data_IF_156146930737
#
_entry.id   IF_156146930737
#
_cell.length_a   1.000
_cell.length_b   1.000
_cell.length_c   1.000
_cell.angle_alpha   90.00
_cell.angle_beta   90.00
_cell.angle_gamma   90.00
#
_symmetry.space_group_name_H-M   'P 1'
#
loop_
_entity.id
_entity.type
_entity.pdbx_description
1 polymer ?
#
# COMPACT_ATOMS: atom_id res chain seq x y z
N UNK A 1 -12.01 -25.54 7.54
CA UNK A 1 -10.90 -24.47 6.44
C UNK A 1 -11.50 -23.17 7.11
N UNK A 2 -10.99 -22.96 8.33
CA UNK A 2 -10.77 -21.55 9.07
C UNK A 2 -9.54 -20.34 8.12
N UNK A 3 -10.21 -19.56 7.36
CA UNK A 3 -9.94 -18.22 6.96
C UNK A 3 -10.02 -17.46 8.21
N UNK A 4 -8.80 -17.32 9.04
CA UNK A 4 -8.18 -16.28 9.68
C UNK A 4 -8.70 -14.90 8.63
N UNK A 5 -10.12 -14.26 8.86
CA UNK A 5 -10.24 -12.93 8.17
C UNK A 5 -9.50 -12.04 9.45
N UNK A 6 -8.27 -11.65 9.12
CA UNK A 6 -7.71 -10.85 10.00
C UNK A 6 -8.01 -9.19 9.37
N UNK A 7 -8.67 -8.79 9.89
CA UNK A 7 -9.44 -7.23 9.38
C UNK A 7 -7.88 -6.51 9.61
N UNK A 8 -7.77 -6.12 8.33
CA UNK A 8 -6.85 -5.02 8.43
C UNK A 8 -6.44 -4.15 9.41
N UNK A 9 -5.75 -4.23 10.52
CA UNK A 9 -5.88 -2.88 11.38
C UNK A 9 -5.32 -1.72 10.77
N UNK A 10 -5.89 -0.72 11.53
CA UNK A 10 -5.48 0.77 11.07
C UNK A 10 -4.26 1.10 10.93
N UNK A 11 -3.56 0.64 11.93
CA UNK A 11 -1.99 0.68 12.36
C UNK A 11 -1.38 -0.06 10.71
N UNK A 12 -1.88 -1.14 10.68
CA UNK A 12 -0.95 -1.90 9.26
C UNK A 12 -1.26 -0.93 8.29
N UNK A 13 -2.56 -1.08 8.28
CA UNK A 13 -2.67 0.08 6.97
C UNK A 13 -2.39 0.77 6.75
N UNK A 14 -1.76 1.69 7.49
CA UNK A 14 -0.48 3.03 7.64
C UNK A 14 0.54 2.84 7.37
N UNK A 15 0.88 1.82 8.04
CA UNK A 15 2.36 0.92 7.41
C UNK A 15 2.51 0.45 5.74
N UNK A 16 2.13 -0.17 5.40
CA UNK A 16 1.35 -0.24 4.13
C UNK A 16 1.34 1.01 3.31
N UNK A 17 0.34 1.55 3.14
CA UNK A 17 0.44 3.05 2.81
C UNK A 17 1.66 3.83 2.87
N UNK A 18 2.62 3.89 3.85
CA UNK A 18 3.67 4.76 3.84
C UNK A 18 4.55 4.18 3.29
N UNK A 19 5.01 2.29 3.56
CA UNK A 19 5.85 1.77 2.30
C UNK A 19 5.56 1.98 0.48
N UNK A 20 4.58 2.05 0.41
CA UNK A 20 3.47 2.07 -1.26
C UNK A 20 4.27 3.49 -1.44
N UNK A 21 4.05 4.70 -0.77
CA UNK A 21 3.83 5.79 -1.19
C UNK A 21 5.44 6.46 -0.69
N UNK A 22 6.23 5.41 -0.46
CA UNK A 22 7.94 5.70 -0.15
C UNK A 22 8.73 5.57 -1.73
N UNK A 23 8.17 4.27 -1.88
CA UNK A 23 8.35 3.48 -2.95
C UNK A 23 7.88 3.96 -4.36
N UNK A 24 6.94 4.61 -4.81
CA UNK A 24 6.44 6.07 -5.38
C UNK A 24 7.25 6.92 -5.91
N UNK A 25 7.52 7.12 -4.87
CA UNK A 25 8.57 8.69 -4.40
C UNK A 25 9.36 8.09 -5.02
N UNK A 26 10.37 6.98 -4.73
CA UNK A 26 11.19 6.93 -5.42
C UNK A 26 11.54 6.53 -6.39
N UNK A 27 10.58 6.26 -7.18
CA UNK A 27 10.38 5.90 -8.67
C UNK A 27 10.21 6.68 -9.47
N UNK A 28 10.35 8.22 -8.83
CA UNK A 28 9.74 9.54 -9.58
C UNK A 28 8.09 9.54 -9.75
N UNK A 29 7.18 8.97 -8.94
CA UNK A 29 5.63 8.99 -9.14
C UNK A 29 5.33 9.72 -8.60
N UNK A 30 4.18 10.00 -8.60
CA UNK A 30 3.10 11.06 -7.60
C UNK A 30 2.67 9.70 -6.44
N UNK A 31 2.85 9.78 -5.22
CA UNK A 31 2.58 9.21 -4.21
C UNK A 31 0.81 9.55 -4.01
N UNK A 32 -0.28 8.86 -3.94
CA UNK A 32 -1.36 9.51 -3.22
C UNK A 32 -1.84 9.43 -2.11
N UNK A 33 -3.01 10.56 -1.57
CA UNK A 33 -2.94 10.29 -0.45
C UNK A 33 -3.97 8.82 -0.17
N UNK A 34 -3.16 7.59 0.62
CA UNK A 34 -4.10 6.51 1.01
C UNK A 34 -5.32 6.85 2.23
N UNK A 35 -6.38 5.93 2.20
CA UNK A 35 -7.84 6.06 3.15
C UNK A 35 -8.40 5.03 3.40
N UNK A 36 -8.95 4.67 4.12
CA UNK A 36 -9.52 3.10 4.63
C UNK A 36 -10.78 3.78 5.62
N UNK A 37 -12.56 3.60 5.08
CA UNK A 37 -12.85 2.61 4.18
C UNK A 37 -13.34 3.87 3.13
N UNK A 38 -13.49 3.02 2.13
CA UNK A 38 -14.19 3.87 1.07
C UNK A 38 -15.70 4.57 1.44
N UNK A 39 -16.10 5.94 0.80
CA UNK A 39 -17.13 6.46 1.59
C UNK A 39 -18.06 5.93 0.68
N UNK A 40 -17.89 5.05 -0.49
CA UNK A 40 -18.96 4.52 -1.38
C UNK A 40 -19.50 2.98 -1.19
N UNK A 41 -20.27 2.90 -0.61
CA UNK A 41 -21.30 1.49 0.02
C UNK A 41 -20.75 0.35 -1.43
N UNK A 42 -20.35 -0.58 -1.17
CA UNK A 42 -20.48 -1.97 -2.12
C UNK A 42 -18.90 -1.54 -3.30
N UNK A 43 -17.96 -1.04 -2.87
CA UNK A 43 -17.31 -0.12 -3.79
C UNK A 43 -15.81 -0.47 -2.87
N UNK A 44 -14.87 -1.27 -3.60
CA UNK A 44 -13.34 -1.76 -3.11
C UNK A 44 -12.51 -0.81 -3.33
N UNK A 45 -12.14 0.34 -4.50
CA UNK A 45 -11.88 1.14 -4.36
C UNK A 45 -11.98 2.22 -5.02
N UNK A 46 -12.12 3.66 -4.58
CA UNK A 46 -12.37 5.08 -4.75
C UNK A 46 -11.31 5.65 -5.38
N UNK A 47 -11.00 7.06 -6.08
CA UNK A 47 -10.17 7.48 -6.57
C UNK A 47 -10.60 9.06 -7.07
N UNK A 48 -9.67 9.85 -6.40
CA UNK A 48 -10.19 11.40 -6.41
C UNK A 48 -8.35 12.21 -7.11
N UNK A 49 -8.56 12.60 -8.29
CA UNK A 49 -7.58 13.39 -8.35
C UNK A 49 -8.14 14.81 -8.15
N UNK A 50 -6.57 15.59 -8.05
CA UNK A 50 -6.76 17.03 -8.09
C UNK A 50 -6.11 17.82 -9.31
N UNK A 51 -6.47 18.39 -9.53
CA UNK A 51 -5.71 18.90 -10.98
C UNK A 51 -5.47 20.58 -10.06
N UNK A 52 -4.11 20.96 -10.47
CA UNK A 52 -3.51 21.87 -10.49
C UNK A 52 -1.55 21.58 -10.80
N UNK A 53 -1.11 22.86 -10.43
CA UNK A 53 0.29 22.49 -10.60
C UNK A 53 1.37 21.83 -10.31
N UNK A 54 0.57 20.73 -9.38
CA UNK A 54 1.22 19.03 -8.97
C UNK A 54 0.15 18.04 -9.08
N UNK A 55 0.56 16.81 -9.85
CA UNK A 55 -0.65 16.05 -10.05
C UNK A 55 -0.79 15.62 -8.74
N UNK A 56 -1.93 15.32 -7.88
CA UNK A 56 -1.42 15.30 -6.64
C UNK A 56 -3.43 14.26 -6.48
N UNK A 57 -3.34 12.96 -6.05
CA UNK A 57 -5.17 12.48 -5.58
C UNK A 57 -5.15 11.54 -4.45
N UNK A 58 -5.89 11.22 -3.75
CA UNK A 58 -6.47 10.55 -2.95
C UNK A 58 -7.39 9.28 -3.51
N UNK A 59 -6.69 7.92 -3.17
CA UNK A 59 -6.95 6.95 -3.27
C UNK A 59 -7.64 5.83 -1.95
N UNK A 60 -9.18 5.91 -1.97
CA UNK A 60 -9.68 5.11 -0.42
C UNK A 60 -9.78 3.88 -0.87
N UNK A 61 -9.50 3.15 -0.02
CA UNK A 61 -9.66 1.52 -0.46
C UNK A 61 -10.72 0.81 0.67
N UNK A 62 -11.51 0.13 0.76
CA UNK A 62 -12.18 -0.82 1.58
C UNK A 62 -11.21 -2.37 1.78
N UNK A 63 -11.23 -2.28 3.21
CA UNK A 63 -10.20 -3.14 4.40
C UNK A 63 -10.74 -4.62 4.84
N UNK A 64 -12.60 -4.23 4.78
CA UNK A 64 -13.58 -4.93 6.23
C UNK A 64 -13.43 -6.13 4.91
N UNK A 65 -14.14 -7.39 6.06
CA UNK A 65 -13.86 -8.74 5.04
C UNK A 65 -13.09 -9.30 3.58
N UNK A 66 -11.97 -8.33 3.40
CA UNK A 66 -10.96 -8.37 2.21
C UNK A 66 -9.71 -8.90 2.31
N UNK A 67 -9.01 -10.21 1.52
CA UNK A 67 -8.10 -10.36 1.94
C UNK A 67 -6.88 -9.30 1.95
N UNK A 68 -5.47 -9.77 2.40
CA UNK A 68 -4.71 -8.36 2.62
C UNK A 68 -4.07 -8.05 1.06
N UNK A 69 -4.10 -9.11 0.03
CA UNK A 69 -3.68 -8.96 -1.20
C UNK A 69 -4.58 -8.02 -2.04
N UNK A 70 -5.88 -8.36 -2.04
CA UNK A 70 -6.67 -7.58 -2.77
C UNK A 70 -6.61 -6.08 -1.96
N UNK A 71 -6.58 -5.90 -0.85
CA UNK A 71 -6.45 -4.06 -0.40
C UNK A 71 -5.27 -3.85 -0.81
N UNK A 72 -4.07 -4.46 -0.86
CA UNK A 72 -3.11 -4.03 -1.52
C UNK A 72 -2.99 -3.88 -3.12
N UNK A 73 -3.42 -4.95 -4.13
CA UNK A 73 -3.65 -4.46 -5.02
C UNK A 73 -4.49 -3.31 -5.36
N UNK A 74 -5.17 -3.10 -4.55
CA UNK A 74 -6.50 -2.04 -4.82
C UNK A 74 -5.56 -0.50 -4.60
N UNK A 75 -4.81 -0.67 -3.67
CA UNK A 75 -3.42 0.54 -3.26
C UNK A 75 -2.66 0.52 -4.18
N UNK A 76 -1.92 0.08 -5.23
CA UNK A 76 -0.54 -0.50 -5.67
C UNK A 76 -1.67 0.37 -7.48
N UNK A 77 -2.89 -0.44 -7.78
CA UNK A 77 -3.77 0.34 -8.92
C UNK A 77 -4.06 1.61 -8.98
N UNK A 78 -4.30 2.44 -7.17
CA UNK A 78 -4.24 3.32 -7.17
C UNK A 78 -3.51 4.33 -7.44
N UNK A 79 -2.05 3.90 -7.31
CA UNK A 79 -0.98 4.38 -7.62
C UNK A 79 -0.70 4.33 -9.64
N UNK A 80 -0.75 3.05 -9.74
CA UNK A 80 -0.68 2.70 -10.92
C UNK A 80 -1.69 4.24 -11.88
N UNK A 81 -2.90 3.75 -11.64
CA UNK A 81 -3.97 4.52 -12.37
C UNK A 81 -3.89 6.24 -12.03
N UNK A 82 -3.12 6.90 -10.84
CA UNK A 82 -2.94 8.36 -10.71
C UNK A 82 -2.11 8.66 -11.72
N UNK A 83 -0.83 7.95 -11.79
CA UNK A 83 0.05 8.56 -12.60
C UNK A 83 0.00 8.21 -14.38
N UNK A 84 -1.16 7.70 -14.36
CA UNK A 84 -1.38 7.34 -15.84
C UNK A 84 -0.37 6.37 -16.82
N UNK A 85 0.34 5.90 -16.27
CA UNK A 85 1.41 4.80 -16.86
C UNK A 85 0.94 4.50 -18.09
N UNK A 86 2.05 3.92 -18.85
CA UNK A 86 2.05 3.25 -20.25
C UNK A 86 1.67 1.80 -19.11
N UNK A 87 1.20 0.80 -20.43
CA UNK A 87 1.01 -0.82 -20.30
C UNK A 87 2.47 -1.56 -19.48
N UNK A 88 3.41 -0.92 -20.15
CA UNK A 88 4.87 -1.73 -19.80
C UNK A 88 5.30 -1.26 -18.57
N UNK A 89 4.88 0.26 -18.22
CA UNK A 89 5.65 0.90 -16.74
C UNK A 89 4.48 0.50 -15.59
N UNK A 90 3.17 0.42 -16.29
CA UNK A 90 2.29 -0.34 -14.77
C UNK A 90 2.71 -1.81 -14.64
N UNK A 91 3.15 -2.56 -15.73
CA UNK A 91 3.86 -3.62 -15.20
C UNK A 91 4.86 -3.73 -14.26
N UNK A 92 5.33 -3.48 -14.90
CA UNK A 92 7.06 -2.70 -13.67
C UNK A 92 7.11 -1.85 -12.72
N UNK A 93 5.64 -0.77 -12.29
CA UNK A 93 5.74 -0.28 -11.09
C UNK A 93 4.74 -1.39 -10.09
N UNK A 94 4.02 -2.19 -11.00
CA UNK A 94 3.13 -2.84 -10.20
C UNK A 94 4.17 -3.57 -8.87
N UNK A 95 5.05 -5.01 -10.37
CA UNK A 95 6.42 -5.63 -9.53
C UNK A 95 7.09 -4.76 -8.53
N UNK A 96 7.83 -4.01 -8.64
CA UNK A 96 7.84 -2.83 -7.78
C UNK A 96 7.71 -2.47 -6.66
N UNK A 97 6.35 -2.14 -6.46
CA UNK A 97 5.42 -1.46 -5.54
C UNK A 97 5.21 -2.87 -4.77
N UNK A 98 5.32 -4.23 -5.38
CA UNK A 98 4.64 -5.73 -4.32
C UNK A 98 6.12 -6.26 -3.94
N UNK A 99 7.46 -6.15 -4.35
CA UNK A 99 8.50 -6.16 -4.29
C UNK A 99 9.05 -5.60 -3.01
N UNK A 100 8.15 -4.05 -3.03
CA UNK A 100 9.00 -3.47 -1.65
C UNK A 100 8.65 -3.88 -0.21
N UNK A 101 6.90 -4.30 -0.85
CA UNK A 101 5.99 -4.59 0.75
C UNK A 101 6.96 -5.74 0.98
N UNK A 102 7.14 -6.74 -0.05
CA UNK A 102 7.47 -8.48 0.32
C UNK A 102 9.04 -7.78 1.38
N UNK A 103 10.00 -7.26 0.69
CA UNK A 103 10.94 -6.48 1.17
C UNK A 103 11.06 -6.01 3.10
N UNK A 104 9.85 -5.01 3.32
CA UNK A 104 9.87 -4.24 4.35
C UNK A 104 9.03 -5.52 5.28
N UNK A 105 8.51 -6.40 4.99
CA UNK A 105 7.95 -7.68 5.63
C UNK A 105 9.17 -8.64 6.61
N UNK A 106 9.67 -8.85 5.39
CA UNK A 106 11.30 -9.97 5.55
C UNK A 106 11.96 -9.39 6.83
N UNK A 107 11.81 -7.60 5.93
CA UNK A 107 13.42 -6.95 7.38
C UNK A 107 12.15 -6.92 8.99
N UNK A 108 11.45 -6.21 8.89
CA UNK A 108 10.67 -6.87 9.62
C UNK A 108 10.67 -8.18 10.78
N UNK A 109 10.49 -8.84 9.84
CA UNK A 109 10.50 -10.06 10.89
C UNK A 109 12.20 -10.90 11.18
N UNK A 110 12.95 -10.21 10.53
CA UNK A 110 14.35 -10.42 10.60
C UNK A 110 14.83 -9.57 11.89
N UNK A 111 14.54 -8.05 12.25
CA UNK A 111 14.20 -7.07 13.46
C UNK A 111 13.57 -7.85 14.56
N UNK A 112 12.54 -8.59 14.49
CA UNK A 112 11.74 -9.10 15.50
C UNK A 112 12.50 -10.30 16.28
N UNK A 113 13.41 -11.06 15.05
CA UNK A 113 13.60 -12.55 15.62
C UNK A 113 15.23 -12.00 16.25
N UNK A 114 15.79 -11.10 15.87
CA UNK A 114 17.10 -10.66 16.49
C UNK A 114 17.13 -10.90 18.19
N UNK A 115 17.84 -11.80 18.87
CA UNK A 115 17.68 -12.21 20.02
C UNK A 115 18.63 -10.47 20.65
N UNK A 116 17.28 -9.97 21.85
CA UNK A 116 18.07 -9.20 22.69
C UNK A 116 19.36 -9.18 23.33
N UNK A 117 20.48 -9.58 22.44
CA UNK A 117 21.61 -8.89 23.12
C UNK A 117 22.04 -8.08 23.17
N UNK A 118 22.08 -7.35 24.27
CA UNK A 118 22.85 -6.12 25.77
C UNK A 118 22.04 -5.75 26.34
N UNK A 119 21.78 -6.27 27.70
CA UNK A 119 21.47 -5.29 29.01
C UNK A 119 21.97 -6.13 29.99
N UNK A 120 23.12 -6.10 29.78
CA UNK A 120 24.32 -6.30 31.01
C UNK A 120 25.43 -5.53 30.71
N UNK A 121 25.01 -4.27 31.78
CA UNK A 121 26.57 -4.05 32.39
C UNK A 121 25.87 -3.08 33.49
#
# INVERSE_FOLDING_TARGET
MRSDSSTLSTVEFAALARAIASTARQLGLTAPGFRCPTRIIGVDRTMRRFVGDEVAGIVAVNVKDRPLAAVVADMIEGVVMLNQLSPVHAAQVRGALWNSLENANAQARADSNQPTAAHVA
#
